data_IF_890715833283
#
_entry.id   IF_890715833283
#
_cell.length_a   1.000
_cell.length_b   1.000
_cell.length_c   1.000
_cell.angle_alpha   90.00
_cell.angle_beta   90.00
_cell.angle_gamma   90.00
#
_symmetry.space_group_name_H-M   'P 1'
#
loop_
_entity.id
_entity.type
_entity.pdbx_description
1 polymer ?
#
# COMPACT_ATOMS: atom_id res chain seq x y z
N UNK A 1 -5.00 -6.01 8.87
CA UNK A 1 -4.71 -4.89 8.38
C UNK A 1 -4.22 -5.22 7.08
N UNK A 2 -5.25 -4.57 6.03
CA UNK A 2 -5.19 -5.38 4.60
C UNK A 2 -4.04 -4.46 3.70
N UNK A 3 -2.76 -4.99 3.01
CA UNK A 3 -2.41 -4.39 2.48
C UNK A 3 -3.00 -4.58 1.15
N UNK A 4 -2.05 -3.46 0.18
CA UNK A 4 -3.24 -2.92 -0.83
C UNK A 4 -1.63 -2.78 -2.03
N UNK A 5 -1.15 -3.57 -3.32
CA UNK A 5 -0.20 -3.14 -4.13
C UNK A 5 -1.10 -3.45 -5.10
N UNK A 6 -0.85 -2.83 -5.98
CA UNK A 6 -1.79 -3.01 -7.35
C UNK A 6 -3.02 -3.23 -7.74
N UNK A 7 -3.38 -4.29 -7.91
CA UNK A 7 -4.45 -5.12 -8.10
C UNK A 7 -4.34 -6.20 -7.19
N UNK A 8 -3.34 -6.00 -6.19
CA UNK A 8 -3.05 -7.89 -5.20
C UNK A 8 -3.47 -6.92 -3.87
N UNK A 9 -4.32 -7.67 -3.11
CA UNK A 9 -4.84 -7.68 -1.87
C UNK A 9 -4.35 -8.88 -1.03
N UNK A 10 -4.11 -8.59 0.54
CA UNK A 10 -3.83 -9.96 1.15
C UNK A 10 -3.87 -9.41 2.97
N UNK A 11 -4.98 -10.19 3.35
CA UNK A 11 -5.54 -9.65 5.02
C UNK A 11 -4.30 -10.39 5.91
N UNK A 12 -3.60 -9.26 6.68
CA UNK A 12 -3.07 -10.21 7.71
C UNK A 12 -3.17 -9.85 9.10
N UNK A 13 -3.85 -11.48 9.74
CA UNK A 13 -4.12 -10.93 10.80
C UNK A 13 -3.21 -10.47 12.25
N UNK A 14 -3.93 -9.02 12.83
CA UNK A 14 -2.74 -8.41 13.65
C UNK A 14 -3.05 -8.83 15.28
N UNK A 15 -3.99 -9.83 15.34
CA UNK A 15 -4.72 -9.71 16.90
C UNK A 15 -4.94 -8.27 17.25
N UNK A 16 -4.80 -8.11 18.69
CA UNK A 16 -4.44 -6.86 19.52
C UNK A 16 -3.78 -6.28 19.43
N UNK A 17 -3.82 -4.63 18.65
CA UNK A 17 -3.22 -3.89 18.57
C UNK A 17 -3.14 -2.60 19.41
N UNK A 18 -2.13 -1.52 19.67
CA UNK A 18 -2.23 -0.54 20.42
C UNK A 18 -2.06 0.07 19.52
N UNK A 19 -2.86 1.49 18.74
CA UNK A 19 -2.28 2.72 18.52
C UNK A 19 -2.06 4.04 19.01
N UNK A 20 -1.02 4.71 18.83
CA UNK A 20 -1.24 5.93 19.24
C UNK A 20 -1.72 7.10 18.43
N UNK A 21 -2.49 7.79 18.79
CA UNK A 21 -3.46 8.61 18.45
C UNK A 21 -2.69 9.49 17.61
N UNK A 22 -1.84 10.33 18.10
CA UNK A 22 -0.82 10.48 16.62
C UNK A 22 -0.45 10.20 15.06
N UNK A 23 -0.66 9.30 15.23
CA UNK A 23 -0.49 7.78 13.69
C UNK A 23 -1.62 8.01 13.07
N UNK A 24 -2.96 8.13 13.88
CA UNK A 24 -4.06 8.00 12.99
C UNK A 24 -4.73 9.28 11.99
N UNK A 25 -4.98 8.99 10.79
CA UNK A 25 -5.28 10.08 9.67
C UNK A 25 -7.46 10.18 10.22
N UNK A 26 -7.57 8.86 10.26
CA UNK A 26 -8.95 8.53 10.25
C UNK A 26 -9.11 7.14 10.52
N UNK A 27 -10.21 7.15 11.47
CA UNK A 27 -10.96 5.55 11.90
C UNK A 27 -12.57 5.42 11.28
N UNK A 28 -13.05 4.99 10.78
CA UNK A 28 -14.30 4.39 10.89
C UNK A 28 -14.72 2.96 10.77
N UNK A 29 -16.11 3.01 10.95
CA UNK A 29 -16.74 1.57 11.38
C UNK A 29 -16.55 1.02 9.76
N UNK A 30 -16.52 -0.31 9.62
CA UNK A 30 -16.34 -0.84 8.41
C UNK A 30 -17.38 -2.10 8.09
N UNK A 31 -18.23 -2.22 7.44
CA UNK A 31 -19.27 -3.07 7.48
C UNK A 31 -19.07 -4.08 6.48
N UNK A 32 -18.23 -4.81 6.87
CA UNK A 32 -17.83 -6.25 6.18
C UNK A 32 -19.07 -7.35 5.30
N UNK A 33 -20.22 -6.72 5.23
CA UNK A 33 -21.15 -7.39 4.74
C UNK A 33 -21.51 -6.60 3.34
N UNK A 34 -21.18 -5.38 3.16
CA UNK A 34 -21.25 -4.31 1.80
C UNK A 34 -20.18 -4.62 1.79
N UNK A 35 -19.11 -5.21 1.96
CA UNK A 35 -17.64 -5.01 0.96
C UNK A 35 -17.48 -5.39 -0.14
N UNK A 36 -17.76 -4.71 -1.11
CA UNK A 36 -17.78 -4.40 -2.44
C UNK A 36 -16.49 -4.14 -3.02
N UNK A 37 -15.72 -5.12 -3.16
CA UNK A 37 -14.15 -5.52 -3.12
C UNK A 37 -14.26 -4.48 -4.85
N UNK A 38 -13.67 -4.00 -5.39
CA UNK A 38 -13.83 -3.64 -7.07
C UNK A 38 -12.94 -4.91 -7.70
N UNK A 39 -14.21 -4.98 -9.03
CA UNK A 39 -14.01 -6.82 -9.17
C UNK A 39 -12.74 -7.07 -10.38
N UNK A 40 -11.72 -5.88 -10.09
CA UNK A 40 -10.17 -6.26 -10.65
C UNK A 40 -9.47 -6.47 -9.37
N UNK A 41 -9.30 -6.53 -7.84
CA UNK A 41 -8.64 -7.15 -7.12
C UNK A 41 -8.66 -8.26 -6.68
N UNK A 42 -7.64 -9.40 -6.70
CA UNK A 42 -7.12 -10.21 -6.05
C UNK A 42 -6.58 -10.95 -4.96
N UNK A 43 -7.26 -11.41 -4.17
CA UNK A 43 -7.10 -11.93 -3.16
C UNK A 43 -5.77 -12.60 -2.83
N UNK A 44 -4.75 -12.27 -2.47
CA UNK A 44 -3.58 -13.18 -2.37
C UNK A 44 -2.90 -13.82 -0.61
N UNK A 45 -3.12 -14.74 -0.65
CA UNK A 45 -2.82 -15.80 0.72
C UNK A 45 -1.87 -15.74 1.32
N UNK A 46 -0.50 -15.26 0.48
CA UNK A 46 0.89 -15.30 0.93
C UNK A 46 1.43 -13.91 1.38
N UNK A 47 1.73 -13.71 2.95
CA UNK A 47 2.26 -12.42 3.20
C UNK A 47 3.54 -12.17 2.13
N UNK A 48 3.89 -13.38 2.17
CA UNK A 48 5.26 -13.37 1.13
C UNK A 48 5.14 -12.42 0.17
N UNK A 49 3.90 -12.74 -0.41
CA UNK A 49 4.17 -12.44 -2.30
C UNK A 49 3.52 -10.74 -1.50
N UNK A 50 3.00 -10.50 -1.51
CA UNK A 50 2.51 -9.08 -1.33
C UNK A 50 3.34 -8.03 -0.60
N UNK A 51 4.39 -8.88 0.20
CA UNK A 51 5.86 -8.15 0.98
C UNK A 51 6.37 -7.98 -0.01
N UNK A 52 6.58 -8.72 -0.92
CA UNK A 52 7.75 -8.72 -2.00
C UNK A 52 6.86 -7.78 -3.22
N UNK A 53 5.97 -7.89 -3.96
CA UNK A 53 5.56 -6.51 -4.49
C UNK A 53 5.45 -5.17 -4.16
N UNK A 54 5.17 -5.27 -2.68
CA UNK A 54 5.03 -3.81 -1.93
C UNK A 54 6.81 -2.97 -2.29
N UNK A 55 7.44 -4.02 -2.09
CA UNK A 55 9.08 -3.75 -1.57
C UNK A 55 9.82 -3.30 -3.31
N UNK A 56 8.88 -3.67 -4.05
CA UNK A 56 9.51 -3.90 -5.73
C UNK A 56 8.77 -2.19 -5.97
N UNK A 57 7.25 -2.16 -6.04
CA UNK A 57 6.74 -1.02 -6.16
C UNK A 57 7.28 0.45 -5.37
N UNK A 58 8.15 0.33 -4.38
CA UNK A 58 8.43 1.13 -3.19
C UNK A 58 10.21 1.23 -4.18
N UNK A 59 10.96 0.46 -4.57
CA UNK A 59 11.61 0.50 -5.68
C UNK A 59 11.79 1.60 -6.53
N UNK A 60 10.32 0.87 -7.37
CA UNK A 60 10.41 1.50 -8.33
C UNK A 60 9.77 3.03 -8.71
N UNK A 61 9.17 3.58 -6.91
CA UNK A 61 9.19 4.80 -6.77
C UNK A 61 10.31 5.67 -6.76
N UNK A 62 11.26 5.10 -5.67
CA UNK A 62 12.22 5.13 -5.27
C UNK A 62 13.45 6.12 -6.58
N UNK A 63 13.55 4.99 -7.47
CA UNK A 63 14.04 4.93 -8.40
C UNK A 63 13.71 6.32 -9.27
N UNK A 64 12.00 6.32 -9.67
CA UNK A 64 11.36 7.17 -10.21
C UNK A 64 11.66 8.71 -10.08
N UNK A 65 11.20 8.86 -8.32
CA UNK A 65 11.30 10.38 -7.71
C UNK A 65 12.70 10.95 -8.42
N UNK A 66 14.15 9.43 -7.42
CA UNK A 66 15.54 10.07 -7.95
C UNK A 66 15.74 10.68 -9.26
N UNK A 67 15.35 9.90 -10.48
CA UNK A 67 14.76 10.58 -11.76
C UNK A 67 14.47 11.71 -12.49
N UNK A 68 13.09 12.00 -11.37
CA UNK A 68 12.43 13.25 -11.71
C UNK A 68 13.21 14.44 -11.29
N UNK A 69 13.74 14.19 -9.68
CA UNK A 69 14.84 14.80 -9.16
C UNK A 69 15.68 15.45 -9.88
N UNK A 70 16.91 14.58 -10.71
CA UNK A 70 17.97 14.79 -11.73
C UNK A 70 17.26 15.33 -13.53
N UNK A 71 16.32 15.20 -13.53
CA UNK A 71 15.48 15.69 -14.66
C UNK A 71 15.09 17.34 -14.63
N UNK A 72 14.46 17.52 -13.11
CA UNK A 72 14.01 19.04 -12.94
C UNK A 72 15.21 19.62 -12.99
N UNK A 73 16.50 19.36 -12.62
CA UNK A 73 17.60 20.17 -12.42
C UNK A 73 17.79 20.73 -13.80
N UNK A 74 17.50 19.54 -15.25
CA UNK A 74 18.53 20.10 -16.21
C UNK A 74 17.12 21.39 -17.23
N UNK A 75 16.07 21.23 -16.33
CA UNK A 75 14.85 22.34 -16.95
C UNK A 75 15.34 23.71 -16.80
N UNK A 76 16.33 23.98 -16.11
CA UNK A 76 16.78 25.23 -15.37
C UNK A 76 18.00 26.01 -15.95
N UNK A 77 17.37 25.51 -17.23
CA UNK A 77 19.09 26.67 -18.12
C UNK A 77 18.23 27.03 -19.02
#
# INVERSE_FOLDING_TARGET
ESTLVGDLYCDIPLGLYIIRGKNVVLIGELDVDKEELPPHMTHVSSVAEITRAQKAERESTDLKGSMRKRMEFLDMD
#
